data_IF_026835349796
#
_entry.id   IF_026835349796
#
_cell.length_a   1.000
_cell.length_b   1.000
_cell.length_c   1.000
_cell.angle_alpha   90.00
_cell.angle_beta   90.00
_cell.angle_gamma   90.00
#
_symmetry.space_group_name_H-M   'P 1'
#
loop_
_entity.id
_entity.type
_entity.pdbx_description
1 polymer ?
#
# COMPACT_ATOMS: atom_id res chain seq x y z
N UNK A 1 -51.49 -32.13 -64.25
CA UNK A 1 -52.51 -31.61 -63.35
C UNK A 1 -51.21 -29.84 -63.37
N UNK A 2 -51.49 -29.26 -63.71
CA UNK A 2 -51.22 -27.85 -63.83
C UNK A 2 -52.13 -26.96 -62.34
N UNK A 3 -51.70 -26.30 -61.47
CA UNK A 3 -51.85 -24.90 -61.77
C UNK A 3 -50.67 -24.38 -60.20
N UNK A 4 -49.70 -23.40 -60.88
CA UNK A 4 -49.13 -23.06 -59.60
C UNK A 4 -49.67 -21.64 -59.71
N UNK A 5 -49.72 -20.84 -58.56
CA UNK A 5 -50.25 -19.74 -57.84
C UNK A 5 -49.12 -18.91 -57.31
N UNK A 6 -48.55 -17.75 -57.82
CA UNK A 6 -47.93 -16.96 -56.97
C UNK A 6 -48.84 -15.95 -56.42
N UNK A 7 -48.37 -15.25 -54.61
CA UNK A 7 -48.81 -14.50 -54.36
C UNK A 7 -48.25 -13.43 -54.11
N UNK A 8 -48.11 -11.89 -54.41
CA UNK A 8 -47.16 -11.16 -54.27
C UNK A 8 -48.03 -10.24 -53.22
N UNK A 9 -47.09 -9.94 -52.07
CA UNK A 9 -47.41 -8.73 -50.86
C UNK A 9 -46.05 -7.84 -51.04
N UNK A 10 -47.35 -6.23 -50.53
CA UNK A 10 -46.18 -5.17 -51.20
C UNK A 10 -45.24 -4.62 -50.02
N UNK A 11 -44.67 -4.02 -51.04
CA UNK A 11 -43.50 -2.95 -50.41
C UNK A 11 -44.10 -2.00 -49.22
N UNK A 12 -43.82 -2.16 -47.98
CA UNK A 12 -44.48 -0.99 -46.83
C UNK A 12 -43.08 -0.29 -47.41
N UNK A 13 -43.38 1.40 -47.14
CA UNK A 13 -42.31 2.25 -47.54
C UNK A 13 -42.21 2.69 -46.20
N UNK A 14 -41.12 2.77 -45.59
CA UNK A 14 -41.26 2.93 -44.15
C UNK A 14 -40.39 4.18 -44.41
N UNK A 15 -41.36 5.64 -43.66
CA UNK A 15 -40.93 6.74 -43.72
C UNK A 15 -39.82 6.91 -42.11
N UNK A 16 -38.82 6.70 -42.24
CA UNK A 16 -38.11 6.68 -41.64
C UNK A 16 -38.24 8.67 -40.58
N UNK A 17 -38.30 9.38 -39.94
CA UNK A 17 -38.37 10.66 -39.36
C UNK A 17 -37.33 10.62 -38.34
N UNK A 18 -35.71 11.37 -38.90
CA UNK A 18 -34.90 11.84 -38.71
C UNK A 18 -35.26 12.70 -37.44
N UNK A 19 -35.04 12.57 -36.08
CA UNK A 19 -35.07 13.14 -34.80
C UNK A 19 -33.47 14.03 -34.79
N UNK A 20 -33.67 14.74 -34.93
CA UNK A 20 -32.51 15.66 -34.37
C UNK A 20 -31.61 14.87 -33.00
N UNK A 21 -30.68 14.04 -33.07
CA UNK A 21 -29.90 13.62 -32.18
C UNK A 21 -29.79 14.69 -31.54
N UNK A 22 -30.00 14.21 -29.82
CA UNK A 22 -29.71 14.69 -28.38
C UNK A 22 -28.21 13.92 -28.60
N UNK A 23 -27.27 14.69 -29.16
CA UNK A 23 -25.60 14.36 -28.53
C UNK A 23 -25.91 14.10 -26.75
N UNK A 24 -24.90 13.07 -26.71
CA UNK A 24 -24.89 12.78 -25.01
C UNK A 24 -23.99 13.78 -24.70
N UNK A 25 -24.06 14.16 -23.26
CA UNK A 25 -23.32 14.82 -23.12
C UNK A 25 -22.10 14.48 -22.84
N UNK A 26 -21.21 14.99 -23.37
CA UNK A 26 -19.56 15.01 -23.74
C UNK A 26 -19.09 14.42 -21.85
N UNK A 27 -18.88 13.03 -21.84
CA UNK A 27 -18.05 12.29 -20.77
C UNK A 27 -17.12 13.49 -20.08
N UNK A 28 -17.20 14.47 -19.05
CA UNK A 28 -16.35 15.04 -18.49
C UNK A 28 -15.18 14.38 -18.36
N UNK A 29 -13.96 14.90 -19.22
CA UNK A 29 -12.26 14.09 -19.14
C UNK A 29 -12.11 13.50 -17.58
N UNK A 30 -12.26 12.58 -17.32
CA UNK A 30 -11.61 11.32 -15.98
C UNK A 30 -10.74 12.32 -15.45
N UNK A 31 -10.86 13.15 -14.80
CA UNK A 31 -9.64 13.72 -14.08
C UNK A 31 -8.43 12.00 -13.87
N UNK A 32 -7.03 12.58 -14.81
CA UNK A 32 -6.51 11.44 -14.99
C UNK A 32 -5.25 11.36 -14.12
N UNK A 33 -5.38 11.43 -12.59
CA UNK A 33 -4.85 11.40 -11.80
C UNK A 33 -4.82 10.85 -10.36
N UNK A 34 -4.02 10.04 -9.87
CA UNK A 34 -4.19 10.25 -8.23
C UNK A 34 -4.65 11.75 -7.37
N UNK A 35 -5.60 11.45 -6.58
CA UNK A 35 -6.37 11.90 -5.52
C UNK A 35 -6.45 11.47 -4.42
N UNK A 36 -6.32 10.50 -3.73
CA UNK A 36 -6.19 9.71 -2.42
C UNK A 36 -4.80 9.06 -2.30
N UNK A 37 -4.24 9.23 -1.21
CA UNK A 37 -3.18 8.90 -0.07
C UNK A 37 -3.55 8.10 0.69
N UNK A 38 -3.17 6.61 0.91
CA UNK A 38 -3.27 6.19 1.50
C UNK A 38 -1.96 5.39 2.26
N UNK A 39 -1.50 6.01 3.60
CA UNK A 39 0.02 5.45 4.03
C UNK A 39 -0.29 5.59 5.47
N UNK A 40 1.06 5.34 6.12
CA UNK A 40 1.36 5.79 7.49
C UNK A 40 2.31 7.31 7.64
N UNK A 41 1.31 7.60 8.73
CA UNK A 41 2.24 9.01 8.72
C UNK A 41 3.38 9.29 9.84
N UNK A 42 4.16 9.49 9.06
CA UNK A 42 5.55 9.66 10.24
C UNK A 42 6.16 11.10 9.78
N UNK A 43 6.97 11.28 10.98
CA UNK A 43 7.67 13.26 10.83
C UNK A 43 9.07 11.91 10.43
N UNK A 44 9.76 12.79 9.74
CA UNK A 44 11.07 12.53 9.09
C UNK A 44 12.01 13.43 8.60
N UNK A 45 13.54 13.17 8.55
CA UNK A 45 14.22 14.14 8.48
C UNK A 45 15.28 13.83 7.27
N UNK A 46 15.72 14.42 6.82
CA UNK A 46 16.53 14.44 5.02
C UNK A 46 18.18 14.02 6.32
N UNK A 47 18.40 13.01 5.93
CA UNK A 47 19.83 12.87 5.78
C UNK A 47 20.51 13.42 5.16
N UNK A 48 21.95 14.46 5.92
CA UNK A 48 22.92 15.11 5.22
C UNK A 48 24.30 14.70 5.84
N UNK A 49 25.35 14.48 5.35
CA UNK A 49 26.92 14.32 5.09
C UNK A 49 27.73 15.17 4.83
N UNK A 50 28.90 15.09 5.79
CA UNK A 50 29.46 16.86 5.60
C UNK A 50 30.68 15.60 6.41
N UNK A 51 31.75 15.77 5.85
CA UNK A 51 33.31 15.52 6.32
C UNK A 51 33.18 13.88 6.78
N UNK A 52 32.29 13.12 6.09
CA UNK A 52 31.96 12.01 7.13
C UNK A 52 30.93 11.63 7.95
N UNK A 53 30.75 12.08 9.04
CA UNK A 53 29.78 12.63 9.70
C UNK A 53 28.40 12.44 9.28
N UNK A 54 27.25 11.73 9.56
CA UNK A 54 25.73 12.21 9.50
C UNK A 54 25.32 13.01 10.45
N UNK A 55 24.37 13.91 10.09
CA UNK A 55 23.59 14.68 10.77
C UNK A 55 21.56 14.50 9.91
N UNK A 56 20.92 15.06 10.47
CA UNK A 56 19.58 14.68 10.17
C UNK A 56 18.91 16.42 10.00
N UNK A 57 18.39 16.84 8.80
CA UNK A 57 18.77 18.08 8.94
C UNK A 57 16.64 17.99 7.95
N UNK A 58 16.02 19.23 8.22
CA UNK A 58 14.98 19.42 7.29
C UNK A 58 13.83 18.09 7.83
N UNK A 59 13.31 18.69 8.94
CA UNK A 59 11.80 17.93 9.78
C UNK A 59 10.65 18.08 8.36
N UNK A 60 10.06 16.54 8.50
CA UNK A 60 9.01 16.75 7.13
C UNK A 60 7.91 15.46 7.41
N UNK A 61 6.95 15.71 7.11
CA UNK A 61 6.03 14.49 7.20
C UNK A 61 6.16 13.61 6.20
N UNK A 62 5.97 12.34 5.99
CA UNK A 62 5.73 11.37 5.29
C UNK A 62 4.39 10.68 5.32
N UNK A 63 3.67 10.25 4.21
CA UNK A 63 2.81 9.23 4.48
C UNK A 63 3.29 7.87 3.88
N UNK A 64 3.83 6.69 4.44
CA UNK A 64 4.35 5.86 2.91
C UNK A 64 5.64 6.59 3.32
N UNK A 65 6.74 6.42 1.98
CA UNK A 65 7.44 7.16 1.67
C UNK A 65 7.58 8.02 0.53
N UNK A 66 6.09 8.88 0.75
CA UNK A 66 6.02 10.20 -0.02
C UNK A 66 6.14 11.01 0.62
N UNK A 67 6.46 12.31 0.35
CA UNK A 67 6.56 13.31 1.19
C UNK A 67 5.56 14.25 1.05
N UNK A 68 4.72 15.00 2.06
CA UNK A 68 3.93 15.31 2.21
C UNK A 68 4.17 17.10 2.04
N UNK A 69 3.10 17.83 1.87
CA UNK A 69 3.21 19.57 1.58
C UNK A 69 1.42 19.55 1.62
N UNK A 70 1.39 19.72 3.61
CA UNK A 70 0.11 20.43 3.30
C UNK A 70 -0.22 21.54 3.26
N UNK A 71 -1.14 22.24 2.48
CA UNK A 71 -2.35 23.41 2.19
C UNK A 71 -2.59 23.89 3.91
N UNK A 72 -2.52 25.36 3.55
CA UNK A 72 -2.16 26.30 5.08
C UNK A 72 -4.01 25.92 5.66
N UNK A 73 -3.77 25.47 6.77
CA UNK A 73 -5.06 25.15 7.73
C UNK A 73 -5.21 23.31 7.21
N UNK A 74 -4.12 22.96 7.04
CA UNK A 74 -4.16 21.22 7.44
C UNK A 74 -3.20 21.12 8.46
N UNK A 75 -3.49 20.40 9.78
CA UNK A 75 -2.71 20.00 10.70
C UNK A 75 -2.33 18.64 10.60
N UNK A 76 -1.07 18.44 10.67
CA UNK A 76 -0.99 16.76 10.42
C UNK A 76 -0.25 16.27 11.51
N UNK A 77 0.12 17.12 12.86
CA UNK A 77 0.52 16.57 13.95
C UNK A 77 0.30 15.08 14.44
N UNK A 78 -1.13 15.50 14.92
CA UNK A 78 -2.34 14.87 15.77
C UNK A 78 -2.26 13.12 14.89
N UNK A 79 -2.24 13.20 13.66
CA UNK A 79 -1.69 12.04 12.79
C UNK A 79 -0.65 11.15 12.95
N UNK A 80 0.34 11.85 13.55
CA UNK A 80 1.80 10.90 13.51
C UNK A 80 1.23 9.85 14.16
N UNK A 81 2.00 8.68 13.35
CA UNK A 81 2.35 7.36 13.95
C UNK A 81 1.33 6.78 13.36
N UNK A 82 0.21 6.99 12.88
CA UNK A 82 -1.04 6.39 12.33
C UNK A 82 -1.21 6.34 11.03
N UNK A 83 -2.38 4.97 10.56
CA UNK A 83 -2.64 5.16 9.42
C UNK A 83 -3.54 6.50 8.97
N UNK A 84 -3.46 6.92 7.69
CA UNK A 84 -4.13 8.02 7.72
C UNK A 84 -4.64 7.97 6.14
N UNK A 85 -5.76 8.55 5.33
CA UNK A 85 -6.19 8.91 3.99
C UNK A 85 -5.81 10.12 4.05
N UNK A 86 -5.37 10.22 2.87
CA UNK A 86 -5.58 11.91 2.38
C UNK A 86 -5.60 12.13 1.29
N UNK A 87 -5.96 13.27 0.93
CA UNK A 87 -6.81 14.08 0.02
C UNK A 87 -6.26 15.10 -0.24
N UNK A 88 -5.76 15.01 -2.40
CA UNK A 88 -5.18 16.09 -2.40
C UNK A 88 -4.31 15.95 -3.89
N UNK A 89 -2.97 16.46 -4.55
CA UNK A 89 -3.02 15.66 -5.49
C UNK A 89 -1.42 15.49 -5.74
N UNK A 90 -0.51 14.39 -6.83
CA UNK A 90 1.04 14.37 -6.53
C UNK A 90 1.37 16.19 -6.87
N UNK A 91 2.93 16.30 -6.36
CA UNK A 91 3.57 17.29 -6.51
C UNK A 91 5.18 16.92 -6.84
N UNK A 92 5.49 18.14 -6.81
CA UNK A 92 6.81 18.18 -7.24
C UNK A 92 8.01 17.81 -6.02
N UNK A 93 8.77 16.95 -5.73
CA UNK A 93 9.33 17.39 -4.29
C UNK A 93 10.17 18.46 -4.22
N UNK A 94 10.50 19.03 -2.56
CA UNK A 94 10.68 20.18 -2.62
C UNK A 94 12.51 20.03 -3.07
N UNK A 95 13.12 21.12 -2.95
CA UNK A 95 14.75 20.90 -3.69
C UNK A 95 15.59 20.37 -2.54
N UNK A 96 15.59 20.23 -1.05
CA UNK A 96 15.60 19.45 -0.03
C UNK A 96 15.22 17.81 0.08
N UNK A 97 14.42 17.53 -0.85
CA UNK A 97 14.22 16.16 -1.10
C UNK A 97 15.23 15.29 -1.82
N UNK A 98 16.52 15.79 -1.82
CA UNK A 98 17.62 14.90 -2.87
C UNK A 98 18.29 14.13 -1.89
N UNK A 99 18.30 12.90 -2.06
CA UNK A 99 19.01 11.70 -1.71
C UNK A 99 20.69 12.35 -1.56
N UNK A 100 21.33 12.42 -0.04
CA UNK A 100 22.99 12.58 -0.14
C UNK A 100 23.75 12.04 -1.01
N UNK A 101 24.75 13.00 -1.72
CA UNK A 101 26.08 12.12 -1.89
C UNK A 101 26.20 10.93 -0.97
N UNK A 102 26.07 9.66 -1.95
CA UNK A 102 26.36 8.63 -1.13
C UNK A 102 27.60 8.16 -0.61
N UNK A 103 28.64 8.84 -1.20
CA UNK A 103 30.25 9.02 -1.40
C UNK A 103 30.50 10.25 0.05
N UNK A 104 30.14 10.34 0.56
CA UNK A 104 30.02 11.54 1.46
C UNK A 104 29.36 10.89 3.16
N UNK A 105 28.49 9.62 3.17
CA UNK A 105 28.08 9.30 3.91
C UNK A 105 28.57 8.23 4.29
N UNK A 106 29.18 7.70 5.97
CA UNK A 106 29.86 6.38 6.10
C UNK A 106 28.85 5.35 5.26
N UNK A 107 29.81 4.41 4.78
CA UNK A 107 29.10 3.08 3.84
C UNK A 107 28.74 2.01 4.86
N UNK A 108 27.44 1.73 5.02
CA UNK A 108 27.06 0.61 5.70
C UNK A 108 26.44 -0.56 4.85
N UNK A 109 27.07 -1.81 5.15
CA UNK A 109 26.18 -3.00 4.40
C UNK A 109 24.76 -2.66 4.69
N UNK A 110 23.73 -2.64 4.18
CA UNK A 110 22.69 -2.42 3.96
C UNK A 110 21.78 -3.18 2.99
N UNK A 111 20.29 -3.91 3.07
CA UNK A 111 19.77 -4.70 2.22
C UNK A 111 19.52 -3.14 1.08
N UNK A 112 18.97 -3.06 -0.23
CA UNK A 112 18.96 -2.81 -1.43
C UNK A 112 16.92 -1.90 -0.65
N UNK A 113 16.50 -2.65 0.39
CA UNK A 113 15.15 -1.83 0.58
C UNK A 113 15.47 -1.65 2.19
N UNK A 114 16.71 -1.39 2.61
CA UNK A 114 16.96 -0.29 3.41
C UNK A 114 16.91 1.44 3.17
N UNK A 115 15.69 2.20 3.94
CA UNK A 115 15.72 3.41 4.00
C UNK A 115 15.92 3.77 5.63
N UNK A 116 17.51 4.38 5.48
CA UNK A 116 17.73 5.29 6.91
C UNK A 116 16.62 6.26 7.60
N UNK A 117 16.24 6.80 8.59
CA UNK A 117 15.82 7.74 9.27
C UNK A 117 16.12 7.49 10.58
N UNK A 118 16.60 9.17 10.87
CA UNK A 118 16.58 9.71 12.17
C UNK A 118 16.49 8.41 13.51
N UNK A 119 15.49 7.80 13.51
CA UNK A 119 14.84 7.27 14.54
C UNK A 119 15.13 5.67 14.23
N UNK A 120 15.89 5.12 13.13
CA UNK A 120 15.99 3.80 12.71
C UNK A 120 16.23 3.86 11.15
N UNK A 121 15.65 2.34 11.25
CA UNK A 121 15.55 1.74 9.36
C UNK A 121 14.36 1.51 9.52
N UNK A 122 13.66 2.33 7.88
CA UNK A 122 12.60 1.52 7.32
C UNK A 122 12.78 0.75 6.53
N UNK A 123 11.48 -0.30 5.65
CA UNK A 123 11.63 -1.07 4.86
C UNK A 123 10.92 -0.66 3.36
N UNK A 124 11.49 -0.16 2.91
CA UNK A 124 11.37 0.56 1.39
C UNK A 124 10.44 -1.03 0.57
N UNK A 125 9.80 -1.94 0.69
CA UNK A 125 9.46 -2.93 0.10
C UNK A 125 8.50 -2.57 -1.42
N UNK A 126 8.24 -3.84 -2.07
CA UNK A 126 7.79 -3.66 -3.29
C UNK A 126 6.21 -2.82 -3.42
N UNK A 127 6.47 -2.10 -3.89
CA UNK A 127 5.52 -0.55 -4.38
C UNK A 127 4.57 -0.96 -5.42
N UNK A 128 3.37 -0.87 -6.08
CA UNK A 128 2.95 -0.50 -7.38
C UNK A 128 3.35 0.48 -7.94
N UNK A 129 3.71 0.27 -9.27
CA UNK A 129 4.89 1.59 -9.79
C UNK A 129 4.00 2.94 -9.57
N UNK A 130 2.51 3.08 -9.44
CA UNK A 130 1.63 4.35 -9.23
C UNK A 130 2.49 4.99 -8.01
N UNK A 131 2.96 4.07 -6.88
CA UNK A 131 3.71 4.50 -5.16
C UNK A 131 4.70 4.81 -5.72
N UNK A 132 5.52 4.21 -6.53
CA UNK A 132 6.94 4.10 -6.58
C UNK A 132 7.54 5.71 -7.66
N UNK A 133 6.45 6.34 -8.08
CA UNK A 133 6.65 7.12 -8.92
C UNK A 133 5.63 8.57 -8.26
N UNK A 134 5.39 8.68 -7.11
CA UNK A 134 5.07 9.56 -6.11
C UNK A 134 5.70 10.11 -5.10
N UNK A 135 7.11 11.33 -5.52
CA UNK A 135 7.87 11.41 -4.89
C UNK A 135 7.12 12.56 -3.49
N UNK A 136 6.08 13.50 -4.11
CA UNK A 136 5.58 14.18 -3.10
C UNK A 136 4.04 14.20 -3.25
N UNK A 137 3.66 14.64 -2.40
CA UNK A 137 1.82 14.76 -2.53
C UNK A 137 1.13 16.54 -1.74
N UNK A 138 0.30 17.15 -2.59
CA UNK A 138 -0.05 18.44 -1.84
C UNK A 138 -1.05 17.69 -0.98
N UNK A 139 -1.33 18.25 0.26
CA UNK A 139 -2.35 17.50 1.26
C UNK A 139 -3.40 18.61 1.46
N UNK A 140 -4.58 18.65 0.48
CA UNK A 140 -5.83 19.68 1.53
C UNK A 140 -6.70 18.78 2.05
N UNK A 141 -7.17 17.31 2.46
CA UNK A 141 -7.41 17.04 3.57
C UNK A 141 -6.68 15.66 4.06
N UNK A 142 -7.22 15.53 5.41
CA UNK A 142 -6.18 14.61 6.41
C UNK A 142 -6.97 13.89 7.57
N UNK A 143 -7.28 12.60 7.59
CA UNK A 143 -7.88 12.25 8.63
C UNK A 143 -7.29 10.89 8.50
N UNK A 144 -7.40 10.01 10.31
CA UNK A 144 -7.03 9.03 10.41
C UNK A 144 -8.04 7.86 9.84
N UNK A 145 -7.29 7.06 9.35
CA UNK A 145 -7.72 5.54 8.55
C UNK A 145 -7.98 4.43 9.60
N UNK A 146 -9.55 4.91 9.88
CA UNK A 146 -9.97 3.80 11.06
C UNK A 146 -10.31 2.24 10.68
N UNK A 147 -10.13 2.07 9.44
CA UNK A 147 -10.84 0.39 8.40
C UNK A 147 -9.67 -0.28 7.84
N UNK A 148 -8.69 -0.49 9.33
CA UNK A 148 -7.81 -1.71 9.16
C UNK A 148 -7.36 -1.94 10.73
N UNK A 149 -7.72 -3.18 10.50
CA UNK A 149 -7.40 -4.12 11.99
C UNK A 149 -6.62 -5.34 11.40
N UNK A 150 -5.95 -5.99 12.73
CA UNK A 150 -4.97 -6.95 12.90
C UNK A 150 -5.94 -7.73 14.05
N UNK A 151 -6.17 -9.11 14.09
CA UNK A 151 -6.39 -9.41 15.35
C UNK A 151 -5.84 -11.03 15.29
N UNK A 152 -5.70 -11.57 16.11
CA UNK A 152 -5.89 -12.87 16.74
C UNK A 152 -6.84 -13.75 16.85
N UNK A 153 -7.07 -14.69 16.15
CA UNK A 153 -8.16 -16.01 16.08
C UNK A 153 -7.20 -17.29 16.40
N UNK A 154 -7.29 -17.67 17.42
CA UNK A 154 -6.79 -19.45 17.26
C UNK A 154 -5.47 -19.31 17.17
N UNK A 155 -5.11 -19.73 15.86
CA UNK A 155 -3.71 -20.12 15.69
C UNK A 155 -3.66 -18.91 14.25
N UNK A 156 -4.33 -18.24 14.19
CA UNK A 156 -3.98 -17.61 12.89
C UNK A 156 -4.17 -15.92 13.28
N UNK A 157 -3.74 -15.08 12.67
CA UNK A 157 -4.05 -13.68 12.31
C UNK A 157 -5.37 -13.46 11.28
N UNK A 158 -6.41 -12.40 12.02
CA UNK A 158 -7.25 -12.21 10.93
C UNK A 158 -7.33 -10.67 10.57
N UNK A 159 -6.53 -10.18 9.22
CA UNK A 159 -6.57 -8.77 8.95
C UNK A 159 -7.71 -8.20 8.20
N UNK A 160 -8.43 -7.41 8.64
CA UNK A 160 -9.42 -7.08 7.74
C UNK A 160 -9.05 -4.92 7.08
N UNK A 161 -9.58 -5.12 6.45
CA UNK A 161 -9.65 -3.62 5.72
C UNK A 161 -10.59 -3.18 5.18
N UNK A 162 -11.37 -2.28 5.27
CA UNK A 162 -12.19 -1.49 4.70
C UNK A 162 -12.11 -0.34 3.78
N UNK A 163 -12.86 -0.16 2.77
CA UNK A 163 -12.70 0.75 1.56
C UNK A 163 -13.45 1.74 1.98
N UNK A 164 -12.94 3.06 2.95
CA UNK A 164 -13.24 4.29 2.83
C UNK A 164 -13.18 5.23 1.83
N UNK A 165 -12.67 5.07 1.10
CA UNK A 165 -13.07 5.92 0.19
C UNK A 165 -14.22 5.85 -0.91
N UNK A 166 -14.64 7.16 -1.76
CA UNK A 166 -15.86 7.23 -2.99
C UNK A 166 -15.42 6.69 -3.81
N UNK A 167 -14.33 5.88 -4.49
CA UNK A 167 -13.81 4.72 -5.40
C UNK A 167 -13.65 3.53 -5.02
N UNK A 168 -13.73 2.34 -6.18
CA UNK A 168 -13.66 1.01 -5.40
C UNK A 168 -11.87 1.29 -5.88
N UNK A 169 -11.66 -0.27 -5.13
CA UNK A 169 -10.36 -0.50 -4.96
C UNK A 169 -9.82 -1.61 -5.66
N UNK A 170 -9.00 -1.45 -6.98
CA UNK A 170 -8.69 -2.54 -7.78
C UNK A 170 -7.20 -3.67 -7.57
N UNK A 171 -7.70 -4.72 -7.29
CA UNK A 171 -6.30 -4.88 -7.25
C UNK A 171 -5.78 -5.18 -5.80
N UNK A 172 -6.42 -4.70 -4.73
CA UNK A 172 -6.22 -4.79 -3.59
C UNK A 172 -5.15 -6.04 -3.22
N UNK A 173 -4.36 -6.48 -2.42
CA UNK A 173 -3.87 -7.11 -1.66
C UNK A 173 -3.52 -6.90 -0.26
N UNK A 174 -3.69 -7.79 0.91
CA UNK A 174 -3.45 -7.93 1.97
C UNK A 174 -2.43 -8.53 2.06
N UNK A 175 -0.72 -7.93 2.58
CA UNK A 175 0.32 -8.92 2.44
C UNK A 175 0.80 -8.93 3.82
N UNK A 176 1.26 -10.08 4.47
CA UNK A 176 1.73 -9.99 5.56
C UNK A 176 3.05 -10.64 5.57
N UNK A 177 4.11 -9.89 6.23
CA UNK A 177 5.22 -10.66 6.06
C UNK A 177 5.96 -10.85 7.58
N UNK A 178 6.97 -11.61 7.35
CA UNK A 178 7.03 -12.11 8.65
C UNK A 178 8.68 -12.63 8.85
N UNK A 179 9.69 -11.95 9.72
CA UNK A 179 10.65 -11.27 9.98
C UNK A 179 11.38 -12.80 10.92
N UNK A 180 12.51 -13.34 10.99
CA UNK A 180 12.69 -14.11 11.84
C UNK A 180 13.11 -13.92 13.61
N UNK A 181 12.55 -14.26 14.13
CA UNK A 181 13.04 -13.91 15.71
C UNK A 181 14.51 -13.71 16.02
N UNK A 182 15.46 -13.82 15.34
CA UNK A 182 16.94 -13.88 15.90
C UNK A 182 17.81 -13.52 14.45
N UNK A 183 17.39 -12.62 14.38
CA UNK A 183 18.03 -11.76 13.11
C UNK A 183 18.41 -12.78 11.56
N UNK A 184 17.65 -13.52 11.35
CA UNK A 184 17.38 -14.56 10.04
C UNK A 184 17.04 -13.76 9.15
N UNK A 185 17.69 -13.61 7.81
CA UNK A 185 17.30 -12.82 6.48
C UNK A 185 16.46 -14.09 5.54
N UNK A 186 15.28 -13.76 4.79
CA UNK A 186 15.00 -14.30 4.15
C UNK A 186 13.57 -13.79 4.78
N UNK A 187 12.62 -13.23 4.44
CA UNK A 187 11.08 -13.10 5.37
C UNK A 187 10.15 -13.95 4.25
N UNK A 188 9.54 -14.77 4.79
CA UNK A 188 8.68 -15.18 4.07
C UNK A 188 6.98 -14.40 4.13
N UNK A 189 6.29 -14.22 2.83
CA UNK A 189 5.42 -13.17 2.65
C UNK A 189 3.79 -14.16 2.40
N UNK A 190 2.81 -13.63 3.09
CA UNK A 190 2.13 -14.25 2.76
C UNK A 190 1.07 -13.10 1.94
N UNK A 191 0.26 -13.85 1.17
CA UNK A 191 -0.21 -12.43 0.24
C UNK A 191 -2.03 -13.04 0.06
N UNK A 192 -3.10 -12.43 0.53
CA UNK A 192 -4.43 -12.20 -0.14
C UNK A 192 -5.01 -11.25 -1.12
N UNK A 193 -5.22 -11.33 -2.63
CA UNK A 193 -5.26 -10.99 -3.10
C UNK A 193 -7.11 -10.66 -3.79
N UNK A 194 -7.66 -9.80 -4.12
CA UNK A 194 -9.22 -9.30 -4.21
C UNK A 194 -9.28 -8.69 -5.61
N UNK A 195 -9.59 -9.01 -6.48
CA UNK A 195 -10.01 -8.36 -7.83
C UNK A 195 -10.34 -6.27 -7.72
N UNK A 196 -11.21 -6.52 -6.75
CA UNK A 196 -11.99 -5.07 -6.36
C UNK A 196 -12.35 -5.24 -5.04
N UNK A 197 -12.07 -4.17 -4.26
CA UNK A 197 -12.81 -3.63 -2.97
C UNK A 197 -13.91 -2.63 -3.47
N UNK A 198 -15.13 -2.26 -3.30
CA UNK A 198 -16.04 -1.64 -3.50
C UNK A 198 -16.28 -0.91 -2.21
N UNK A 199 -16.46 0.44 -2.62
CA UNK A 199 -16.88 1.63 -1.13
C UNK A 199 -17.81 1.00 -0.52
N UNK A 200 -17.50 1.52 1.05
CA UNK A 200 -17.70 0.64 1.95
C UNK A 200 -17.95 -0.71 2.54
N UNK A 201 -16.92 -1.15 1.61
CA UNK A 201 -16.78 -2.99 1.75
C UNK A 201 -15.48 -3.01 2.54
N UNK A 202 -15.17 -4.25 3.08
CA UNK A 202 -14.46 -4.91 3.59
C UNK A 202 -13.88 -6.12 3.14
N UNK A 203 -12.85 -6.09 3.14
CA UNK A 203 -11.97 -7.55 2.61
C UNK A 203 -11.81 -8.19 3.79
N UNK A 204 -11.21 -9.51 4.13
CA UNK A 204 -10.96 -9.93 5.17
C UNK A 204 -9.93 -11.15 4.99
N UNK A 205 -8.57 -11.48 5.49
CA UNK A 205 -8.09 -12.71 4.90
C UNK A 205 -7.66 -12.97 6.13
N UNK A 206 -7.30 -14.11 6.71
CA UNK A 206 -6.59 -14.88 7.83
C UNK A 206 -4.96 -15.50 6.91
N UNK A 207 -4.52 -15.49 8.19
CA UNK A 207 -2.64 -15.72 8.14
C UNK A 207 -1.71 -16.41 8.93
N UNK A 208 -1.66 -17.70 8.95
CA UNK A 208 -0.86 -18.38 9.71
C UNK A 208 -0.24 -17.25 11.08
N UNK A 209 -0.12 -17.54 12.51
CA UNK A 209 0.60 -16.87 13.00
C UNK A 209 1.64 -16.91 13.46
N UNK A 210 2.34 -18.10 12.44
CA UNK A 210 4.03 -18.37 12.29
C UNK A 210 4.65 -19.35 11.01
N UNK A 211 5.12 -18.97 10.65
CA UNK A 211 5.71 -19.73 9.65
C UNK A 211 7.28 -20.55 9.64
N UNK A 212 7.31 -21.98 9.31
CA UNK A 212 8.28 -22.16 9.13
C UNK A 212 9.25 -22.08 8.22
N UNK A 213 10.50 -21.71 8.09
CA UNK A 213 10.78 -22.04 6.53
C UNK A 213 11.61 -23.44 6.77
N UNK A 214 10.83 -24.26 5.84
CA UNK A 214 11.40 -25.46 6.01
C UNK A 214 13.02 -25.84 5.27
N UNK A 215 14.05 -26.23 5.96
CA UNK A 215 15.52 -26.36 5.93
C UNK A 215 15.46 -27.98 5.63
N UNK A 216 14.10 -28.86 6.52
CA UNK A 216 14.87 -30.34 6.67
C UNK A 216 15.09 -30.58 4.96
N UNK A 217 14.72 -30.24 3.99
CA UNK A 217 15.23 -30.04 2.73
C UNK A 217 16.94 -30.24 2.55
N UNK A 218 17.37 -29.73 3.22
CA UNK A 218 18.95 -29.37 3.23
C UNK A 218 19.77 -30.57 4.45
N UNK A 219 19.30 -31.58 5.46
CA UNK A 219 19.58 -31.90 6.14
C UNK A 219 20.78 -31.49 7.39
N UNK A 220 20.07 -30.15 7.53
CA UNK A 220 21.25 -29.12 8.78
C UNK A 220 20.15 -29.03 9.47
N UNK A 221 21.03 -29.42 10.77
CA UNK A 221 20.12 -29.39 11.92
C UNK A 221 20.11 -27.98 11.97
N UNK A 222 18.94 -27.15 12.63
CA UNK A 222 19.00 -25.50 12.90
C UNK A 222 17.83 -25.38 13.78
N UNK A 223 18.05 -25.00 15.06
CA UNK A 223 17.51 -24.12 16.14
C UNK A 223 15.77 -24.01 16.29
N UNK A 224 14.98 -24.60 16.73
CA UNK A 224 13.44 -24.13 16.51
C UNK A 224 13.16 -22.26 15.89
N UNK A 225 13.95 -21.52 17.21
CA UNK A 225 14.07 -20.55 17.22
C UNK A 225 14.45 -19.69 15.84
N UNK A 226 15.48 -20.38 15.58
CA UNK A 226 16.15 -19.78 13.82
C UNK A 226 14.94 -20.33 12.78
N UNK A 227 14.05 -21.39 12.94
CA UNK A 227 13.28 -21.45 11.87
C UNK A 227 12.36 -21.22 11.59
N UNK A 228 11.73 -20.30 12.87
CA UNK A 228 10.27 -19.77 12.85
C UNK A 228 10.32 -18.45 12.47
N UNK A 229 9.25 -17.70 12.06
CA UNK A 229 9.52 -16.34 11.44
C UNK A 229 7.98 -15.77 11.96
N UNK A 230 7.76 -14.69 12.81
CA UNK A 230 6.43 -14.43 12.93
C UNK A 230 6.31 -12.62 12.57
N UNK A 231 4.52 -12.65 11.72
CA UNK A 231 4.44 -11.48 11.40
C UNK A 231 5.19 -9.76 12.30
N UNK A 232 5.81 -9.50 11.12
CA UNK A 232 6.02 -7.86 11.46
C UNK A 232 5.54 -7.28 10.84
N UNK A 233 4.94 -6.93 9.91
CA UNK A 233 3.67 -6.20 9.37
C UNK A 233 2.87 -6.27 8.25
N UNK A 234 1.80 -5.36 8.31
CA UNK A 234 0.67 -6.06 7.11
C UNK A 234 0.83 -4.83 6.26
N UNK A 235 1.06 -4.85 5.32
CA UNK A 235 0.74 -4.26 3.98
C UNK A 235 -0.21 -4.42 2.97
N UNK A 236 -0.79 -3.21 2.57
CA UNK A 236 -2.17 -2.99 2.20
C UNK A 236 -1.27 -2.32 0.56
N UNK A 237 -1.86 -3.23 -0.32
CA UNK A 237 -1.34 -2.79 -1.54
C UNK A 237 -2.88 -2.77 -2.69
N UNK A 238 -2.69 -1.93 -3.41
CA UNK A 238 -4.10 -1.33 -4.34
C UNK A 238 -3.41 -0.97 -5.83
N UNK A 239 -3.84 -0.89 -7.38
CA UNK A 239 -3.65 -0.31 -8.49
C UNK A 239 -4.76 0.28 -9.24
N UNK A 240 -5.48 1.02 -8.19
CA UNK A 240 -6.49 2.10 -8.61
C UNK A 240 -5.84 3.12 -8.73
N UNK A 241 -5.77 3.48 -10.17
CA UNK A 241 -5.25 4.77 -10.66
C UNK A 241 -5.52 6.19 -9.93
N UNK A 242 -6.29 6.15 -9.23
CA UNK A 242 -6.79 7.37 -8.36
C UNK A 242 -6.12 7.51 -6.83
N UNK A 243 -5.08 6.24 -6.51
CA UNK A 243 -4.90 5.96 -5.15
C UNK A 243 -3.84 5.65 -5.37
N UNK A 244 -2.76 6.40 -4.45
CA UNK A 244 -0.86 6.12 -4.12
C UNK A 244 -1.86 5.18 -2.91
N UNK A 245 -1.12 3.66 -2.96
CA UNK A 245 -1.45 2.82 -1.62
C UNK A 245 0.39 2.84 -1.28
N UNK A 246 0.47 3.05 0.01
CA UNK A 246 2.19 3.11 0.31
C UNK A 246 1.85 2.89 2.25
N UNK A 247 0.96 1.93 2.28
CA UNK A 247 0.59 1.75 4.10
C UNK A 247 0.77 0.31 4.08
N UNK A 248 2.08 0.65 5.05
CA UNK A 248 2.88 -0.53 5.62
C UNK A 248 2.78 -0.36 7.25
N UNK A 249 2.06 -1.43 8.17
CA UNK A 249 1.85 -1.61 9.39
C UNK A 249 2.25 -2.48 9.95
N UNK A 250 3.25 -2.05 10.82
CA UNK A 250 4.00 -3.10 12.26
C UNK A 250 2.75 -3.62 12.90
N UNK A 251 2.77 -5.09 12.97
CA UNK A 251 2.40 -5.54 14.08
C UNK A 251 1.98 -4.93 15.10
N UNK A 252 2.88 -4.75 16.07
CA UNK A 252 2.80 -4.12 17.34
C UNK A 252 1.83 -2.95 17.34
N UNK A 253 1.60 -2.40 16.08
CA UNK A 253 0.59 -0.91 16.42
C UNK A 253 -0.98 -1.48 16.63
N UNK A 254 -1.33 -2.74 16.23
CA UNK A 254 -2.47 -3.68 16.44
C UNK A 254 -2.63 -4.07 18.02
N UNK A 255 -3.39 -3.73 18.87
CA UNK A 255 -3.39 -4.15 19.99
C UNK A 255 -4.22 -5.95 20.23
N UNK A 256 -3.58 -6.49 20.61
CA UNK A 256 -3.37 -8.05 20.75
C UNK A 256 -3.17 -9.19 19.37
N UNK A 257 -2.33 -8.66 18.81
CA UNK A 257 -1.82 -8.96 17.46
C UNK A 257 -0.36 -9.65 17.87
N UNK A 258 0.20 -8.61 18.95
CA UNK A 258 1.85 -8.88 19.32
C UNK A 258 1.84 -10.30 19.27
N UNK A 259 2.99 -11.04 18.44
CA UNK A 259 3.39 -12.02 18.93
C UNK A 259 4.80 -12.26 19.21
N UNK A 260 5.43 -12.83 20.80
CA UNK A 260 6.20 -13.04 21.03
C UNK A 260 7.28 -13.94 20.17
N UNK A 261 8.85 -13.83 20.34
CA UNK A 261 9.35 -14.94 19.78
C UNK A 261 9.38 -16.05 20.83
N UNK A 262 9.02 -17.57 20.91
CA UNK A 262 9.58 -18.48 22.07
C UNK A 262 10.88 -17.77 22.49
N UNK A 263 11.14 -18.45 23.65
CA UNK A 263 12.30 -18.36 24.43
C UNK A 263 13.28 -19.04 24.07
N UNK A 264 14.69 -18.81 23.45
CA UNK A 264 16.10 -19.14 22.75
C UNK A 264 16.24 -20.22 23.26
N UNK A 265 15.73 -21.03 24.73
CA UNK A 265 16.10 -21.76 25.26
C UNK A 265 15.55 -22.65 25.40
N UNK A 266 14.43 -23.36 24.19
CA UNK A 266 13.55 -24.66 24.56
C UNK A 266 13.87 -25.16 23.37
N UNK A 267 14.09 -26.34 23.11
CA UNK A 267 14.43 -27.15 22.20
C UNK A 267 12.71 -27.86 21.65
#
# INVERSE_FOLDING_TARGET
MNRTLFALAPFALVCASFAPGLLPPSAAAAESGPRYLLGRLTEQHVRVCAGGEASWEHAHFEAGFVWLLPEPGVDLAPLVGKPVLLEGEPAAPPPEAREPDPRQCPQVQARSDYVFGKDGVRLRREMPEASARAAAFRVRAARALGGVTLSRAGDRLVAAFSNELPVALEGLSLRLHYEGCYGKPGAPTESKSFSSLAPKKTARAEFPLTVTHDYAREGKWVPKGKLLHVPASLQIICVTPQVICDLDLAVALFEGAAIECPDRARP
#
